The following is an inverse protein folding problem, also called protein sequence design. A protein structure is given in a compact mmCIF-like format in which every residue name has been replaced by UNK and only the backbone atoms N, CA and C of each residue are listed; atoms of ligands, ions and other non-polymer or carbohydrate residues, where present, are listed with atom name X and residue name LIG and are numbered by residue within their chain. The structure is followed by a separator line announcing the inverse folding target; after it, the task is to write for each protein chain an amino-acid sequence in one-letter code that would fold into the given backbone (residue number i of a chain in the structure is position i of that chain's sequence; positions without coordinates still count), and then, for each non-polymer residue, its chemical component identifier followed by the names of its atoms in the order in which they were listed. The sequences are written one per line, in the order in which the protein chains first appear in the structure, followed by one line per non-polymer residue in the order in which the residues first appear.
data_IF_396582130334
#
_entry.id   IF_396582130334
#
_cell.length_a   1.000
_cell.length_b   1.000
_cell.length_c   1.000
_cell.angle_alpha   90.00
_cell.angle_beta   90.00
_cell.angle_gamma   90.00
#
_symmetry.space_group_name_H-M   'P 1'
#
loop_
_entity.id
_entity.type
_entity.pdbx_description
1 polymer ?
#
# COMPACT_ATOMS: atom_id res chain seq x y z
N UNK A 1 -3.33 -15.93 0.24
CA UNK A 1 -3.73 -14.79 0.88
C UNK A 1 -3.20 -14.57 2.12
N UNK A 2 -2.41 -13.43 2.68
CA UNK A 2 -2.32 -13.07 3.72
C UNK A 2 -3.67 -12.85 4.23
N UNK A 3 -3.45 -13.43 5.86
CA UNK A 3 -4.57 -13.28 6.29
C UNK A 3 -5.07 -11.34 6.65
N UNK A 4 -4.01 -10.68 6.23
CA UNK A 4 -3.78 -9.23 6.60
C UNK A 4 -4.95 -8.64 5.56
N UNK A 5 -5.36 -9.20 4.55
CA UNK A 5 -5.50 -8.57 2.96
C UNK A 5 -6.97 -9.11 2.73
N UNK A 6 -7.25 -10.26 3.23
CA UNK A 6 -8.50 -11.17 2.90
C UNK A 6 -9.58 -10.46 2.58
N UNK A 7 -9.64 -9.42 3.86
CA UNK A 7 -11.04 -8.96 4.24
C UNK A 7 -11.20 -7.31 4.14
N UNK A 8 -10.39 -6.67 3.03
CA UNK A 8 -10.28 -5.69 2.42
C UNK A 8 -11.47 -5.55 1.57
N UNK A 9 -11.64 -6.58 0.37
CA UNK A 9 -13.13 -6.31 -0.53
C UNK A 9 -13.61 -7.30 -0.12
N UNK A 10 -15.09 -7.64 -0.35
CA UNK A 10 -15.52 -8.22 -1.24
C UNK A 10 -15.80 -8.92 -2.79
N UNK A 11 -15.33 -9.86 -2.78
CA UNK A 11 -14.54 -10.39 -4.25
C UNK A 11 -15.96 -11.16 -4.98
N UNK A 12 -16.86 -11.62 -4.42
CA UNK A 12 -17.75 -12.20 -5.41
C UNK A 12 -18.25 -12.03 -6.74
N UNK A 13 -18.02 -10.90 -6.84
CA UNK A 13 -18.16 -10.46 -8.13
C UNK A 13 -17.22 -11.27 -9.40
N UNK A 14 -16.08 -11.90 -8.48
CA UNK A 14 -15.00 -12.64 -9.47
C UNK A 14 -14.87 -13.86 -8.73
N UNK A 15 -15.51 -15.07 -9.80
CA UNK A 15 -15.55 -16.49 -9.81
C UNK A 15 -14.38 -16.91 -9.70
N UNK A 16 -12.87 -16.82 -10.28
CA UNK A 16 -12.18 -17.32 -9.84
C UNK A 16 -10.91 -16.09 -9.48
N UNK A 17 -9.91 -16.33 -8.60
CA UNK A 17 -9.65 -16.20 -7.25
C UNK A 17 -7.68 -16.01 -7.62
N UNK A 18 -7.02 -15.39 -8.12
CA UNK A 18 -5.48 -15.55 -8.37
C UNK A 18 -4.82 -15.06 -7.27
N UNK A 19 -4.13 -15.29 -6.70
CA UNK A 19 -3.24 -14.96 -5.57
C UNK A 19 -1.75 -15.37 -6.16
N UNK A 20 -1.18 -13.44 -5.94
CA UNK A 20 -0.23 -13.00 -6.25
C UNK A 20 0.66 -13.00 -5.00
N UNK A 21 1.90 -12.34 -5.22
CA UNK A 21 2.90 -11.93 -4.20
C UNK A 21 2.86 -11.01 -3.68
N UNK A 22 2.24 -9.86 -5.04
CA UNK A 22 2.52 -8.32 -4.02
C UNK A 22 1.49 -7.90 -5.15
N UNK A 23 1.18 -6.25 -5.03
CA UNK A 23 0.45 -5.79 -6.06
C UNK A 23 1.10 -5.24 -7.06
N UNK A 24 2.38 -5.25 -6.77
CA UNK A 24 3.76 -4.77 -8.27
C UNK A 24 3.36 -6.30 -8.87
N UNK A 25 3.12 -7.55 -8.84
CA UNK A 25 3.08 -8.30 -9.54
C UNK A 25 1.58 -8.76 -10.51
N UNK A 26 1.00 -7.99 -9.42
CA UNK A 26 -0.82 -7.78 -10.13
C UNK A 26 -0.74 -6.37 -11.03
N UNK A 27 -0.16 -5.59 -11.17
CA UNK A 27 0.07 -4.87 -12.14
C UNK A 27 0.77 -4.59 -13.39
N UNK A 28 1.43 -6.28 -13.30
CA UNK A 28 2.51 -6.69 -14.13
C UNK A 28 1.43 -7.22 -15.26
N UNK A 29 0.45 -8.40 -14.61
CA UNK A 29 -0.08 -9.32 -15.03
C UNK A 29 -1.30 -8.78 -15.66
N UNK A 30 -2.07 -7.25 -15.03
CA UNK A 30 -3.01 -6.64 -15.46
C UNK A 30 -2.29 -6.28 -17.18
N UNK A 31 -1.21 -5.71 -16.92
CA UNK A 31 -0.45 -4.86 -18.09
C UNK A 31 0.00 -5.83 -19.43
N UNK A 32 -0.45 -7.34 -19.15
CA UNK A 32 0.02 -8.30 -19.51
C UNK A 32 -1.18 -8.80 -20.43
N UNK A 33 -2.55 -8.51 -19.82
CA UNK A 33 -3.58 -8.97 -19.70
C UNK A 33 -3.92 -10.50 -19.28
N UNK A 34 -3.36 -11.22 -18.55
CA UNK A 34 -2.82 -12.31 -17.51
C UNK A 34 -4.68 -12.27 -16.56
N UNK A 35 -4.55 -11.03 -16.14
CA UNK A 35 -5.90 -10.91 -15.32
C UNK A 35 -6.52 -9.63 -15.95
N UNK A 36 -7.81 -9.47 -15.73
CA UNK A 36 -9.22 -8.91 -16.44
C UNK A 36 -9.67 -7.80 -14.95
N UNK A 37 -8.65 -7.95 -14.02
CA UNK A 37 -9.27 -7.08 -12.59
C UNK A 37 -7.70 -7.60 -11.89
N UNK A 38 -7.86 -6.47 -10.79
CA UNK A 38 -6.59 -6.58 -9.73
C UNK A 38 -6.60 -5.68 -8.91
N UNK A 39 -6.43 -6.40 -7.68
CA UNK A 39 -5.64 -5.18 -6.78
C UNK A 39 -4.69 -4.50 -6.58
N UNK A 40 -4.62 -3.60 -6.67
CA UNK A 40 -2.86 -2.82 -6.98
C UNK A 40 -3.40 -1.18 -6.60
N UNK A 41 -2.21 -0.23 -6.61
CA UNK A 41 -1.39 1.03 -6.31
C UNK A 41 -2.62 1.61 -7.60
N UNK A 42 -3.35 3.20 -7.20
CA UNK A 42 -3.65 3.49 -7.79
C UNK A 42 -3.04 4.92 -8.98
N UNK A 43 -1.89 4.23 -8.74
CA UNK A 43 -0.91 4.86 -9.65
C UNK A 43 -0.41 4.25 -11.16
N UNK A 44 -1.29 3.09 -11.36
CA UNK A 44 -0.98 2.24 -12.49
C UNK A 44 -2.19 3.05 -13.10
N UNK A 45 -3.14 2.87 -13.16
CA UNK A 45 -4.12 3.90 -13.89
C UNK A 45 -4.19 5.64 -14.29
N UNK A 46 -3.07 6.04 -13.24
CA UNK A 46 -2.70 7.28 -13.53
C UNK A 46 -1.32 7.51 -14.74
N UNK A 47 -0.89 6.58 -14.80
CA UNK A 47 0.42 6.19 -15.53
C UNK A 47 -0.03 5.64 -16.77
N UNK A 48 -1.18 4.88 -16.97
CA UNK A 48 -1.79 4.36 -18.28
C UNK A 48 -3.45 4.99 -18.31
N UNK A 49 -3.98 6.84 -18.66
CA UNK A 49 -4.93 7.13 -19.06
C UNK A 49 -5.87 6.49 -19.81
N UNK A 50 -6.76 5.75 -19.49
CA UNK A 50 -8.16 5.22 -20.58
C UNK A 50 -7.96 3.97 -20.80
N UNK A 51 -6.70 2.63 -20.00
CA UNK A 51 -6.44 1.72 -20.33
C UNK A 51 -6.85 0.94 -19.12
N UNK A 52 -7.02 1.32 -17.83
CA UNK A 52 -7.59 0.80 -16.61
C UNK A 52 -8.81 1.67 -15.81
N UNK A 53 -9.80 1.39 -15.12
CA UNK A 53 -10.84 2.02 -14.40
C UNK A 53 -10.90 1.28 -13.30
N UNK A 54 -10.58 2.12 -12.45
CA UNK A 54 -10.67 1.78 -10.61
C UNK A 54 -12.03 2.33 -10.58
N UNK A 55 -12.73 0.52 -9.67
CA UNK A 55 -13.63 0.23 -9.66
C UNK A 55 -14.08 0.41 -7.74
N UNK A 56 -12.97 0.58 -7.43
CA UNK A 56 -12.51 0.44 -5.97
C UNK A 56 -11.87 0.90 -4.87
N UNK A 57 -11.63 2.23 -4.39
CA UNK A 57 -10.50 2.70 -3.29
C UNK A 57 -10.96 2.16 -2.07
N UNK A 58 -9.82 0.97 -1.71
CA UNK A 58 -9.57 0.38 -0.19
C UNK A 58 -9.10 1.34 0.88
N UNK A 59 -8.95 2.70 0.16
CA UNK A 59 -8.27 3.48 1.38
C UNK A 59 -6.69 3.78 1.28
N UNK A 60 -6.23 4.71 2.08
CA UNK A 60 -5.15 4.35 2.67
C UNK A 60 -4.56 3.59 4.01
N UNK A 61 -3.42 2.84 3.26
CA UNK A 61 -2.94 1.84 4.15
C UNK A 61 -2.16 2.50 5.38
N UNK A 62 -1.69 2.44 6.77
CA UNK A 62 -0.36 3.11 7.32
C UNK A 62 0.71 2.15 8.01
N UNK A 63 1.37 2.65 6.77
CA UNK A 63 2.75 2.58 6.79
C UNK A 63 3.49 2.72 7.56
N UNK A 64 4.68 2.05 8.54
CA UNK A 64 5.52 2.15 9.33
C UNK A 64 7.08 1.97 8.62
N UNK A 65 7.86 2.86 8.14
CA UNK A 65 8.85 2.46 7.76
C UNK A 65 10.21 2.84 8.62
N UNK A 66 11.38 1.88 9.04
CA UNK A 66 12.34 2.36 9.58
C UNK A 66 13.24 2.18 8.38
N UNK A 67 14.16 3.30 8.44
CA UNK A 67 15.39 3.62 7.89
C UNK A 67 16.77 3.03 8.47
N UNK A 68 17.68 2.77 8.25
CA UNK A 68 18.54 2.26 8.58
C UNK A 68 19.97 2.89 7.87
N UNK A 69 20.46 3.43 8.90
CA UNK A 69 22.07 4.03 8.38
C UNK A 69 23.36 3.62 8.34
N UNK A 70 23.94 3.55 7.62
CA UNK A 70 25.22 2.95 7.43
C UNK A 70 26.08 3.56 8.58
N UNK A 71 25.93 4.71 9.05
CA UNK A 71 26.54 5.91 10.68
C UNK A 71 26.12 5.91 11.45
N UNK A 72 26.34 6.03 12.69
CA UNK A 72 25.40 6.35 13.68
C UNK A 72 25.03 7.81 13.56
N UNK A 73 23.82 8.49 14.00
CA UNK A 73 23.68 9.79 14.17
C UNK A 73 24.75 10.43 15.08
N UNK A 74 24.92 11.89 14.97
CA UNK A 74 25.83 12.49 15.99
C UNK A 74 25.77 11.71 17.33
N UNK A 75 26.91 11.72 17.88
CA UNK A 75 26.88 11.30 19.37
C UNK A 75 26.02 10.32 20.34
N UNK A 76 25.28 9.32 19.21
CA UNK A 76 25.10 8.30 19.78
C UNK A 76 23.92 8.22 20.78
N UNK A 77 23.32 9.35 20.63
CA UNK A 77 22.23 10.31 21.40
C UNK A 77 20.87 9.85 20.48
N UNK A 78 19.99 10.05 21.30
CA UNK A 78 18.32 9.86 20.82
C UNK A 78 18.47 11.28 19.78
N UNK A 79 18.30 11.00 18.69
CA UNK A 79 17.36 12.23 18.16
C UNK A 79 16.39 12.14 17.90
N UNK A 80 15.34 12.72 18.38
CA UNK A 80 14.08 12.76 18.38
C UNK A 80 13.52 13.91 17.66
N UNK A 81 12.26 13.77 16.93
CA UNK A 81 11.40 15.24 16.75
C UNK A 81 10.01 14.92 17.43
N UNK A 82 9.86 15.55 19.02
CA UNK A 82 8.75 15.39 19.12
C UNK A 82 7.16 16.06 18.70
N UNK A 83 7.74 17.54 18.09
CA UNK A 83 6.69 18.67 17.25
C UNK A 83 6.31 17.83 15.71
N UNK A 84 6.79 16.22 15.48
CA UNK A 84 7.13 15.95 14.59
C UNK A 84 4.96 16.07 13.77
N UNK A 85 4.74 16.74 12.48
CA UNK A 85 3.18 16.56 12.30
C UNK A 85 2.20 15.50 12.51
N UNK A 86 2.92 14.06 12.79
CA UNK A 86 2.72 12.68 13.03
C UNK A 86 1.74 12.87 14.36
N UNK A 87 2.27 13.30 15.79
CA UNK A 87 2.45 12.99 16.75
C UNK A 87 1.15 14.02 17.36
N UNK A 88 0.78 15.25 16.43
CA UNK A 88 -0.66 15.72 16.69
C UNK A 88 -1.92 14.43 16.89
N UNK A 89 -1.71 13.44 15.73
CA UNK A 89 -2.77 12.86 16.02
C UNK A 89 -2.75 11.17 17.29
N UNK A 90 -2.20 11.79 18.04
CA UNK A 90 -1.60 11.07 19.47
C UNK A 90 -2.22 11.60 20.53
N UNK A 91 -1.41 13.20 20.46
CA UNK A 91 -1.95 14.16 21.44
C UNK A 91 -2.97 14.44 22.08
N UNK A 92 -4.40 14.01 21.21
CA UNK A 92 -5.64 14.38 21.99
C UNK A 92 -6.09 12.96 22.44
N UNK A 93 -5.64 12.02 22.20
CA UNK A 93 -6.20 10.60 22.88
C UNK A 93 -5.98 10.02 24.51
N UNK A 94 -5.17 11.51 25.33
CA UNK A 94 -4.45 11.12 26.37
C UNK A 94 -5.10 11.83 27.67
#
# INVERSE_FOLDING_TARGET
LQAATRDYLNLDAWPEQIFMSSTTAVAEALMQGRCDSGITARSLSQRHPGRFRVEHEIGAIQDAWVLFGREPLEGGTLVAWPDAPVTRQFIDRA
#
